data_IF_651001444294
#
_entry.id   IF_651001444294
#
_cell.length_a   1.000
_cell.length_b   1.000
_cell.length_c   1.000
_cell.angle_alpha   90.00
_cell.angle_beta   90.00
_cell.angle_gamma   90.00
#
_symmetry.space_group_name_H-M   'P 1'
#
loop_
_entity.id
_entity.type
_entity.pdbx_description
1 polymer ?
#
# COMPACT_ATOMS: atom_id res chain seq x y z
N UNK A 1 11.04 17.74 -13.30
CA UNK A 1 9.11 17.12 -13.59
C UNK A 1 8.97 16.49 -14.68
N UNK A 2 8.94 15.00 -13.75
CA UNK A 2 8.82 13.76 -15.00
C UNK A 2 7.42 14.11 -15.66
N UNK A 3 7.29 13.80 -16.86
CA UNK A 3 5.97 14.27 -17.56
C UNK A 3 4.96 13.15 -17.06
N UNK A 4 3.70 13.45 -16.68
CA UNK A 4 2.38 12.43 -16.46
C UNK A 4 1.96 12.38 -17.90
N UNK A 5 2.06 10.73 -18.01
CA UNK A 5 1.14 10.63 -19.11
C UNK A 5 -0.30 10.98 -18.95
N UNK A 6 -1.35 10.83 -20.12
CA UNK A 6 -2.82 11.46 -19.63
C UNK A 6 -3.16 10.04 -19.30
N UNK A 7 -4.06 9.91 -18.31
CA UNK A 7 -4.77 8.74 -17.55
C UNK A 7 -3.46 7.53 -16.81
N UNK A 8 -1.95 8.18 -16.82
CA UNK A 8 -1.11 7.07 -16.80
C UNK A 8 -1.33 5.80 -17.22
N UNK A 9 -1.21 5.85 -18.79
CA UNK A 9 -1.67 4.83 -19.60
C UNK A 9 0.50 4.35 -19.86
N UNK A 10 0.77 3.80 -19.15
CA UNK A 10 2.04 2.68 -19.20
C UNK A 10 1.84 1.52 -19.57
N UNK A 11 1.68 1.22 -21.35
CA UNK A 11 1.29 -0.12 -22.19
C UNK A 11 2.84 -0.56 -21.68
N UNK A 12 2.82 -2.02 -21.83
CA UNK A 12 3.72 -2.71 -21.08
C UNK A 12 4.29 -3.23 -22.19
N UNK A 13 5.25 -3.65 -23.02
CA UNK A 13 5.89 -3.94 -23.95
C UNK A 13 5.27 -5.86 -23.96
N UNK A 14 4.91 -6.12 -25.06
CA UNK A 14 5.02 -7.32 -25.23
C UNK A 14 5.64 -8.54 -24.61
N UNK A 15 7.05 -8.05 -24.67
CA UNK A 15 8.31 -8.72 -24.24
C UNK A 15 8.10 -8.78 -22.37
N UNK A 16 8.03 -8.14 -21.49
CA UNK A 16 7.85 -7.49 -20.49
C UNK A 16 6.41 -8.47 -20.18
N UNK A 17 5.32 -8.48 -20.78
CA UNK A 17 4.00 -9.00 -20.58
C UNK A 17 4.25 -10.44 -20.46
N UNK A 18 4.64 -10.85 -21.80
CA UNK A 18 5.13 -12.47 -22.15
C UNK A 18 6.36 -13.25 -20.43
N UNK A 19 6.61 -12.25 -20.57
CA UNK A 19 7.65 -12.79 -18.78
C UNK A 19 6.86 -12.50 -17.97
N UNK A 20 6.07 -11.69 -17.50
CA UNK A 20 5.36 -11.54 -16.45
C UNK A 20 4.24 -12.72 -16.28
N UNK A 21 3.71 -13.21 -17.11
CA UNK A 21 2.64 -14.07 -17.71
C UNK A 21 3.03 -15.23 -17.50
N UNK A 22 4.54 -15.86 -17.67
CA UNK A 22 4.95 -16.77 -17.54
C UNK A 22 5.38 -16.91 -15.75
N UNK A 23 6.41 -16.19 -15.70
CA UNK A 23 6.52 -15.97 -14.28
C UNK A 23 5.27 -16.37 -13.12
N UNK A 24 4.31 -15.44 -13.47
CA UNK A 24 2.95 -15.73 -12.41
C UNK A 24 2.46 -17.27 -12.82
N UNK A 25 2.50 -17.62 -13.57
CA UNK A 25 2.25 -19.03 -13.78
C UNK A 25 3.12 -20.38 -13.47
N UNK A 26 4.50 -20.24 -13.08
CA UNK A 26 5.20 -20.35 -12.82
C UNK A 26 5.14 -20.38 -11.37
N UNK A 27 4.80 -19.42 -10.72
CA UNK A 27 4.64 -18.84 -9.50
C UNK A 27 2.93 -19.71 -8.22
N UNK A 28 2.44 -19.44 -9.32
CA UNK A 28 0.87 -19.94 -8.43
C UNK A 28 0.77 -21.58 -9.39
N UNK A 29 1.33 -21.90 -10.35
CA UNK A 29 0.94 -22.90 -10.71
C UNK A 29 -0.45 -22.51 -11.20
N UNK A 30 -0.40 -23.14 -12.67
CA UNK A 30 -1.75 -22.58 -14.01
C UNK A 30 -2.56 -23.73 -13.51
N UNK A 31 -2.64 -24.82 -12.88
CA UNK A 31 -3.70 -25.78 -12.12
C UNK A 31 -4.42 -25.17 -11.39
N UNK A 32 -3.77 -24.10 -10.65
CA UNK A 32 -4.59 -23.24 -9.54
C UNK A 32 -5.52 -22.43 -10.06
N UNK A 33 -5.15 -21.61 -11.07
CA UNK A 33 -5.78 -20.72 -11.81
C UNK A 33 -6.73 -20.88 -12.76
N UNK A 34 -7.88 -20.58 -12.30
CA UNK A 34 -10.07 -20.89 -12.72
C UNK A 34 -10.07 -19.95 -13.45
N UNK A 35 -9.61 -18.76 -13.46
CA UNK A 35 -10.03 -17.69 -13.93
C UNK A 35 -9.34 -16.53 -14.23
N UNK A 36 -8.66 -15.65 -15.62
CA UNK A 36 -8.08 -14.67 -15.22
C UNK A 36 -8.65 -13.11 -15.82
N UNK A 37 -8.30 -12.15 -15.22
CA UNK A 37 -9.20 -10.78 -15.31
C UNK A 37 -8.10 -10.09 -15.47
N UNK A 38 -7.85 -9.56 -16.81
CA UNK A 38 -6.95 -7.74 -16.97
C UNK A 38 -7.89 -6.91 -16.37
N UNK A 39 -7.43 -6.17 -15.08
CA UNK A 39 -8.49 -5.06 -14.82
C UNK A 39 -8.30 -3.67 -15.12
N UNK A 40 -7.27 -3.63 -16.01
CA UNK A 40 -7.04 -2.27 -16.71
C UNK A 40 -6.47 -2.42 -18.20
N UNK A 41 -6.81 -2.87 -18.70
CA UNK A 41 -6.33 -3.27 -20.16
C UNK A 41 -5.66 -2.71 -21.12
N UNK A 42 -6.00 -1.54 -21.38
CA UNK A 42 -5.76 -0.40 -22.25
C UNK A 42 -5.79 -1.11 -23.70
N UNK A 43 -5.13 -1.37 -24.30
CA UNK A 43 -4.49 -1.82 -26.02
C UNK A 43 -4.59 -3.99 -25.81
N UNK A 44 -4.70 -4.38 -24.68
CA UNK A 44 -5.27 -6.03 -24.11
C UNK A 44 -3.38 -6.45 -24.04
N UNK A 45 -2.79 -6.17 -23.96
CA UNK A 45 -1.18 -6.39 -23.62
C UNK A 45 -1.27 -7.66 -22.49
N UNK A 46 -1.66 -8.10 -21.07
CA UNK A 46 -1.86 -9.33 -21.02
C UNK A 46 -3.09 -10.10 -22.01
N UNK A 47 -4.10 -9.59 -21.78
CA UNK A 47 -5.16 -10.58 -22.33
C UNK A 47 -4.72 -11.19 -24.15
N UNK A 48 -5.04 -10.11 -24.88
CA UNK A 48 -4.03 -10.86 -26.50
C UNK A 48 -3.13 -11.27 -26.39
N UNK A 49 -2.46 -11.44 -24.98
CA UNK A 49 -1.26 -12.76 -25.29
C UNK A 49 -2.01 -14.03 -24.32
N UNK A 50 -2.62 -13.82 -23.89
CA UNK A 50 -3.18 -15.21 -23.13
C UNK A 50 -4.16 -15.61 -23.86
N UNK A 51 -5.01 -15.08 -24.59
CA UNK A 51 -5.72 -15.53 -25.60
C UNK A 51 -5.85 -16.71 -26.53
N UNK A 52 -4.63 -15.36 -27.66
CA UNK A 52 -4.03 -15.39 -28.34
C UNK A 52 -2.61 -16.26 -28.50
N UNK A 53 -2.16 -16.92 -27.67
CA UNK A 53 -0.60 -17.31 -28.25
C UNK A 53 -0.47 -18.48 -27.31
N UNK A 54 -2.15 -18.83 -26.03
CA UNK A 54 -1.80 -19.95 -25.49
C UNK A 54 -2.54 -20.99 -26.40
N UNK A 55 -2.50 -22.68 -26.34
CA UNK A 55 -3.15 -23.62 -26.54
C UNK A 55 -3.73 -24.04 -24.85
N UNK A 56 -3.55 -22.83 -23.47
CA UNK A 56 -4.04 -22.89 -22.38
C UNK A 56 -5.70 -22.49 -22.99
N UNK A 57 -6.92 -23.32 -22.54
CA UNK A 57 -8.09 -23.28 -22.19
C UNK A 57 -8.75 -22.23 -21.30
N UNK A 58 -7.91 -21.64 -21.10
CA UNK A 58 -8.63 -20.25 -19.70
C UNK A 58 -8.15 -18.80 -20.94
N UNK A 59 -9.76 -18.63 -21.06
CA UNK A 59 -9.94 -17.41 -21.75
C UNK A 59 -9.97 -16.34 -20.12
N UNK A 60 -9.09 -15.28 -20.88
CA UNK A 60 -8.80 -13.96 -20.05
C UNK A 60 -9.57 -12.56 -20.40
N UNK A 61 -10.73 -12.36 -19.34
CA UNK A 61 -11.69 -11.20 -19.52
C UNK A 61 -11.32 -9.97 -18.84
N UNK A 62 -10.87 -9.10 -20.25
CA UNK A 62 -10.38 -7.84 -20.00
C UNK A 62 -11.22 -6.23 -19.99
N UNK A 63 -10.89 -6.00 -19.39
CA UNK A 63 -11.95 -4.56 -18.72
C UNK A 63 -11.07 -3.37 -18.61
N UNK A 64 -11.41 -2.67 -19.29
CA UNK A 64 -10.39 -0.70 -19.46
C UNK A 64 -11.98 0.34 -19.37
N UNK A 65 -11.50 1.47 -19.23
CA UNK A 65 -12.69 2.66 -18.64
C UNK A 65 -12.20 3.67 -20.59
N UNK A 66 -11.31 3.17 -21.24
CA UNK A 66 -11.30 3.47 -22.22
C UNK A 66 -10.73 2.34 -22.88
N UNK A 67 -11.18 1.42 -23.83
CA UNK A 67 -10.43 0.00 -24.40
C UNK A 67 -9.93 0.50 -25.85
N UNK A 68 -8.70 0.34 -26.22
CA UNK A 68 -8.07 0.58 -27.25
C UNK A 68 -8.08 -0.69 -28.37
N UNK A 69 -9.24 -1.98 -28.24
CA UNK A 69 -9.03 -3.35 -28.50
C UNK A 69 -11.02 -3.44 -28.47
N UNK A 70 -10.99 -4.07 -29.35
CA UNK A 70 -13.06 -4.58 -29.41
C UNK A 70 -13.11 -5.81 -28.43
N UNK A 71 -12.37 -6.50 -28.22
CA UNK A 71 -12.27 -7.56 -27.64
C UNK A 71 -11.94 -7.23 -26.11
N UNK A 72 -12.52 -6.04 -25.75
CA UNK A 72 -11.83 -5.52 -24.07
C UNK A 72 -13.20 -4.82 -23.84
N UNK A 73 -13.86 -5.46 -22.39
CA UNK A 73 -15.35 -4.48 -22.34
C UNK A 73 -14.78 -3.16 -21.47
N UNK A 74 -15.60 -2.03 -22.41
CA UNK A 74 -15.67 -0.82 -21.07
C UNK A 74 -16.49 -1.05 -20.22
N UNK A 75 -15.34 -0.54 -19.29
CA UNK A 75 -15.91 -0.56 -18.34
C UNK A 75 -14.89 0.06 -16.73
N UNK A 76 -15.28 1.02 -15.92
CA UNK A 76 -15.00 0.93 -14.73
C UNK A 76 -14.69 0.02 -13.45
N UNK A 77 -13.44 -0.80 -13.52
CA UNK A 77 -13.20 -2.10 -12.93
C UNK A 77 -13.15 -1.58 -11.15
N UNK A 78 -12.89 -0.23 -10.77
CA UNK A 78 -13.39 -0.48 -9.51
C UNK A 78 -14.73 -0.03 -9.38
N UNK A 79 -15.68 0.21 -10.21
CA UNK A 79 -17.00 0.00 -10.26
C UNK A 79 -17.83 -1.76 -10.44
N UNK A 80 -16.88 -2.42 -10.74
CA UNK A 80 -17.10 -3.71 -11.32
C UNK A 80 -17.50 -4.64 -10.42
N UNK A 81 -18.65 -5.10 -10.28
CA UNK A 81 -19.08 -5.80 -8.83
C UNK A 81 -18.82 -7.23 -9.14
N UNK A 82 -18.13 -8.15 -8.96
CA UNK A 82 -17.74 -9.81 -9.77
C UNK A 82 -18.27 -10.69 -8.23
N UNK A 83 -18.56 -11.79 -8.18
CA UNK A 83 -19.18 -12.60 -6.88
C UNK A 83 -17.75 -13.43 -6.74
N UNK A 84 -17.05 -13.52 -5.79
CA UNK A 84 -15.49 -14.04 -5.23
C UNK A 84 -15.88 -15.64 -5.59
N UNK A 85 -14.54 -15.27 -6.77
CA UNK A 85 -14.34 -17.01 -7.27
C UNK A 85 -12.96 -17.37 -6.96
N UNK A 86 -12.96 -18.63 -6.53
CA UNK A 86 -11.84 -19.93 -5.76
C UNK A 86 -10.83 -19.75 -7.33
N UNK A 87 -9.34 -19.53 -7.14
CA UNK A 87 -8.80 -19.23 -8.21
C UNK A 87 -8.71 -18.78 -9.10
N UNK A 88 -9.58 -16.94 -9.00
CA UNK A 88 -9.08 -16.30 -9.88
C UNK A 88 -8.16 -15.35 -9.54
N UNK A 89 -7.62 -15.48 -11.17
CA UNK A 89 -6.45 -14.48 -10.82
C UNK A 89 -7.05 -12.95 -11.44
N UNK A 90 -6.44 -11.78 -10.84
CA UNK A 90 -5.55 -10.67 -11.68
C UNK A 90 -4.98 -10.67 -12.27
N UNK A 91 -4.33 -10.17 -13.43
CA UNK A 91 -3.19 -9.97 -13.93
C UNK A 91 -2.93 -8.82 -14.84
N UNK A 92 -2.00 -7.77 -14.65
CA UNK A 92 -1.60 -6.64 -15.65
C UNK A 92 -0.35 -6.01 -15.19
N UNK A 93 -1.07 -4.43 -15.79
CA UNK A 93 -0.38 -2.86 -15.22
C UNK A 93 -1.21 -2.26 -14.42
N UNK A 94 -2.02 -2.09 -13.34
CA UNK A 94 -2.85 -1.20 -13.30
C UNK A 94 -2.32 0.16 -13.24
N UNK A 95 -2.70 1.37 -13.52
CA UNK A 95 -2.69 2.67 -13.06
C UNK A 95 -1.65 2.78 -12.32
N UNK A 96 -0.96 3.73 -12.03
CA UNK A 96 -0.38 4.10 -10.88
C UNK A 96 -0.84 5.18 -9.86
N UNK A 97 -1.35 6.00 -10.38
CA UNK A 97 -1.65 6.69 -9.70
C UNK A 97 -0.74 7.94 -8.45
N UNK A 98 -1.32 9.16 -7.97
CA UNK A 98 -0.27 9.48 -7.38
C UNK A 98 0.37 8.70 -6.07
N UNK A 99 0.83 8.85 -5.90
CA UNK A 99 1.66 8.19 -4.24
C UNK A 99 1.03 6.49 -4.29
N UNK A 100 0.97 5.83 -5.47
CA UNK A 100 0.55 4.15 -5.74
C UNK A 100 -0.79 4.08 -5.63
N UNK A 101 -1.50 5.24 -5.30
CA UNK A 101 -3.08 5.43 -4.93
C UNK A 101 -3.33 4.63 -5.41
N UNK A 102 -3.49 4.93 -6.87
CA UNK A 102 -4.61 3.88 -7.74
C UNK A 102 -4.35 2.50 -7.72
N UNK A 103 -3.13 2.26 -8.22
CA UNK A 103 -2.79 0.54 -7.79
C UNK A 103 -3.33 -0.12 -6.93
N UNK A 104 -2.63 0.77 -5.72
CA UNK A 104 -3.92 0.41 -4.23
C UNK A 104 -5.04 -0.29 -4.41
N UNK A 105 -6.04 0.98 -4.93
CA UNK A 105 -7.88 0.65 -4.89
C UNK A 105 -7.66 -0.45 -5.89
N UNK A 106 -7.19 -0.97 -7.34
CA UNK A 106 -7.36 -1.78 -7.86
C UNK A 106 -6.59 -3.57 -7.44
N UNK A 107 -5.95 -3.57 -5.72
CA UNK A 107 -5.38 -4.48 -5.14
C UNK A 107 -6.66 -4.49 -4.47
N UNK A 108 -7.10 -3.81 -4.01
CA UNK A 108 -7.97 -4.24 -2.47
C UNK A 108 -9.60 -4.01 -3.53
N UNK A 109 -9.93 -3.70 -5.05
CA UNK A 109 -11.15 -4.28 -5.28
C UNK A 109 -10.77 -5.79 -5.65
N UNK A 110 -9.47 -6.07 -6.41
CA UNK A 110 -9.35 -7.56 -6.58
C UNK A 110 -9.37 -8.43 -5.27
N UNK A 111 -9.12 -7.98 -4.04
CA UNK A 111 -8.82 -8.90 -2.98
C UNK A 111 -10.40 -9.22 -3.15
N UNK A 112 -11.58 -8.27 -3.20
CA UNK A 112 -12.68 -8.43 -2.83
C UNK A 112 -13.28 -9.73 -3.44
N UNK A 113 -12.33 -10.14 -4.56
CA UNK A 113 -13.21 -10.95 -6.05
C UNK A 113 -12.43 -12.40 -6.03
N UNK A 114 -11.33 -12.89 -5.55
CA UNK A 114 -10.33 -13.83 -6.40
C UNK A 114 -9.11 -13.85 -5.30
N UNK A 115 -7.84 -15.02 -5.33
CA UNK A 115 -7.09 -15.69 -4.83
C UNK A 115 -5.78 -15.47 -4.89
N UNK A 116 -5.67 -14.71 -6.28
CA UNK A 116 -4.24 -14.18 -6.80
C UNK A 116 -4.32 -13.08 -7.56
N UNK A 117 -3.38 -11.90 -7.03
CA UNK A 117 -3.30 -10.94 -7.72
C UNK A 117 -1.60 -11.25 -8.39
N UNK A 118 -1.23 -10.72 -9.62
CA UNK A 118 -0.13 -10.32 -10.03
C UNK A 118 0.29 -9.27 -10.97
N UNK A 119 1.13 -7.98 -10.09
CA UNK A 119 0.39 -6.28 -10.73
C UNK A 119 1.99 -6.18 -11.43
N UNK A 120 2.02 -5.38 -12.15
CA UNK A 120 3.38 -4.41 -12.14
C UNK A 120 3.16 -3.19 -11.69
N UNK A 121 4.17 -2.65 -10.76
CA UNK A 121 4.13 -2.12 -10.42
C UNK A 121 5.54 -1.32 -9.66
N UNK A 122 5.29 0.23 -9.46
CA UNK A 122 6.74 1.10 -9.49
C UNK A 122 7.74 0.22 -8.42
N UNK A 123 9.04 0.99 -8.85
CA UNK A 123 10.25 0.00 -8.49
C UNK A 123 9.76 0.02 -6.75
N UNK A 124 9.41 0.81 -6.09
CA UNK A 124 9.03 1.43 -4.44
C UNK A 124 8.37 0.15 -3.89
N UNK A 125 7.76 -0.58 -4.66
CA UNK A 125 7.00 -1.40 -4.23
C UNK A 125 7.30 -2.55 -4.38
N UNK A 126 8.43 -2.88 -4.87
CA UNK A 126 9.54 -4.06 -4.46
C UNK A 126 9.63 -4.76 -3.57
N UNK A 127 9.26 -6.03 -2.89
CA UNK A 127 9.36 -6.64 -1.54
C UNK A 127 8.11 -5.33 -0.68
N UNK A 128 7.50 -4.65 -1.16
CA UNK A 128 7.29 -4.02 -0.17
C UNK A 128 5.50 -4.26 0.39
N UNK A 129 5.41 -5.24 1.54
CA UNK A 129 4.00 -5.71 1.98
C UNK A 129 3.20 -4.97 3.25
N UNK A 130 3.95 -3.46 3.26
CA UNK A 130 3.07 -2.30 3.97
C UNK A 130 1.94 -2.21 3.71
N UNK A 131 1.44 -1.88 2.14
CA UNK A 131 0.51 -1.33 1.98
C UNK A 131 -0.61 -2.09 1.34
N UNK A 132 -0.66 -3.54 0.58
CA UNK A 132 -1.04 -4.47 -0.40
C UNK A 132 -1.06 -5.65 0.83
N UNK A 133 -0.99 -5.82 2.15
CA UNK A 133 -0.57 -6.48 3.01
C UNK A 133 -1.64 -7.45 2.84
N UNK A 134 -3.04 -7.76 2.58
CA UNK A 134 -4.36 -8.78 2.75
C UNK A 134 -4.12 -9.93 1.81
N UNK A 135 -3.15 -9.35 1.24
CA UNK A 135 -2.16 -10.68 0.85
C UNK A 135 -1.30 -10.85 0.68
N UNK A 136 -0.65 -12.51 0.54
CA UNK A 136 1.12 -12.92 1.35
C UNK A 136 1.11 -12.44 -0.17
N UNK A 137 2.46 -11.48 -0.40
CA UNK A 137 3.54 -11.42 -0.94
C UNK A 137 4.04 -12.97 -1.67
N UNK A 138 3.89 -13.51 -2.13
CA UNK A 138 4.84 -14.84 -2.38
C UNK A 138 5.51 -14.72 -3.41
N UNK A 139 5.88 -13.57 -4.25
CA UNK A 139 7.36 -13.22 -5.48
C UNK A 139 7.37 -11.58 -5.50
N UNK A 140 8.57 -11.06 -5.97
CA UNK A 140 8.65 -9.86 -5.86
C UNK A 140 10.31 -9.76 -7.25
N UNK A 141 9.76 -9.22 -8.30
CA UNK A 141 10.89 -9.19 -9.41
C UNK A 141 11.02 -8.06 -9.83
N UNK A 142 12.49 -7.35 -9.19
CA UNK A 142 12.53 -6.18 -9.93
C UNK A 142 12.54 -6.36 -11.81
N UNK A 143 11.95 -6.01 -12.43
CA UNK A 143 11.73 -5.19 -13.98
C UNK A 143 12.87 -5.06 -14.61
N UNK A 144 13.30 -3.91 -13.89
CA UNK A 144 14.76 -2.90 -13.99
C UNK A 144 13.67 -1.93 -14.58
N UNK A 145 14.59 -0.74 -15.66
CA UNK A 145 13.75 0.45 -16.26
C UNK A 145 13.59 -0.14 -17.79
N UNK A 146 12.51 0.47 -18.31
CA UNK A 146 11.80 -0.13 -19.41
C UNK A 146 10.94 0.60 -19.77
N UNK A 147 10.98 1.25 -21.44
CA UNK A 147 9.75 1.98 -21.70
C UNK A 147 8.19 1.74 -21.78
N UNK A 148 7.77 2.53 -20.99
CA UNK A 148 6.45 2.14 -20.72
C UNK A 148 5.98 3.61 -21.12
N UNK A 149 5.38 3.81 -22.48
CA UNK A 149 4.72 4.66 -23.67
C UNK A 149 5.51 5.67 -23.94
N UNK A 150 7.01 5.41 -23.76
CA UNK A 150 8.00 6.53 -24.37
C UNK A 150 8.71 6.40 -22.91
N UNK A 151 8.50 6.50 -21.77
CA UNK A 151 9.10 6.84 -20.81
C UNK A 151 9.51 6.23 -19.94
N UNK A 152 10.97 6.25 -19.49
CA UNK A 152 11.46 4.85 -18.59
C UNK A 152 10.92 5.47 -17.14
N UNK A 153 10.03 4.50 -16.84
CA UNK A 153 9.73 3.24 -15.70
C UNK A 153 10.68 2.82 -14.90
N UNK A 154 10.96 2.66 -13.66
CA UNK A 154 11.64 1.05 -12.98
C UNK A 154 10.59 0.96 -12.45
N UNK A 155 10.14 -0.51 -12.56
CA UNK A 155 8.98 -1.03 -11.96
C UNK A 155 9.48 -2.54 -12.26
N UNK A 156 8.74 -3.14 -10.86
CA UNK A 156 8.88 -4.58 -10.32
C UNK A 156 7.56 -5.14 -10.46
N UNK A 157 7.39 -7.05 -10.76
CA UNK A 157 6.16 -7.61 -10.84
C UNK A 157 6.17 -8.27 -9.36
N UNK A 158 4.71 -7.60 -8.86
CA UNK A 158 4.87 -8.37 -7.72
C UNK A 158 3.38 -9.35 -7.69
N UNK A 159 3.72 -10.46 -6.85
CA UNK A 159 2.35 -11.53 -6.75
C UNK A 159 1.88 -12.31 -5.56
N UNK A 160 0.53 -11.73 -5.42
CA UNK A 160 0.01 -11.96 -4.24
C UNK A 160 -1.00 -12.85 -3.96
N UNK A 161 -1.02 -13.52 -2.95
CA UNK A 161 -1.84 -14.84 -3.00
C UNK A 161 -2.75 -15.03 -1.67
N UNK A 162 -3.96 -15.01 -1.74
CA UNK A 162 -4.83 -15.09 -0.40
C UNK A 162 -4.38 -16.37 0.66
N UNK A 163 -4.20 -15.56 1.70
CA UNK A 163 -3.92 -16.29 2.85
C UNK A 163 -4.81 -17.39 3.32
N UNK A 164 -4.79 -18.82 3.63
CA UNK A 164 -5.76 -19.30 3.62
C UNK A 164 -6.90 -19.08 5.13
N UNK A 165 -6.74 -17.87 5.87
CA UNK A 165 -7.36 -17.92 7.11
C UNK A 165 -7.97 -16.75 6.64
N UNK A 166 -8.18 -16.25 5.29
CA UNK A 166 -8.80 -14.93 4.82
C UNK A 166 -7.81 -13.83 4.68
N UNK A 167 -8.24 -12.74 4.98
CA UNK A 167 -7.34 -11.37 4.26
C UNK A 167 -6.53 -10.89 5.76
N UNK A 168 -5.29 -10.88 5.55
CA UNK A 168 -4.25 -10.61 6.38
C UNK A 168 -4.91 -8.98 7.17
N UNK A 169 -4.33 -8.71 8.52
CA UNK A 169 -4.77 -7.57 8.82
C UNK A 169 -3.84 -6.47 8.79
N UNK A 170 -3.63 -5.25 8.70
CA UNK A 170 -3.47 -4.38 8.61
C UNK A 170 -1.62 -5.08 9.73
N UNK A 171 -0.32 -4.94 9.14
CA UNK A 171 0.55 -5.37 10.23
C UNK A 171 0.66 -3.69 11.41
N UNK A 172 1.02 -4.12 12.56
CA UNK A 172 0.81 -3.15 13.52
C UNK A 172 2.41 -3.59 14.22
N UNK A 173 3.19 -3.30 13.60
CA UNK A 173 4.53 -3.75 14.23
C UNK A 173 4.87 -2.89 15.68
N UNK A 174 4.15 -1.53 15.49
CA UNK A 174 4.52 -0.32 16.43
C UNK A 174 3.51 -0.25 17.59
N UNK A 175 2.17 -1.45 17.40
CA UNK A 175 1.48 -1.29 19.05
C UNK A 175 2.12 -1.57 20.23
N UNK A 176 1.97 -0.76 21.08
CA UNK A 176 1.70 -0.54 22.38
C UNK A 176 0.17 -0.61 23.37
N UNK A 177 0.04 -1.58 24.10
CA UNK A 177 -1.03 -1.86 24.59
C UNK A 177 -1.06 -0.45 25.97
N UNK A 178 0.17 -0.67 26.69
CA UNK A 178 0.32 0.62 27.19
C UNK A 178 0.42 1.88 27.31
N UNK A 179 0.16 2.32 25.59
CA UNK A 179 -0.20 3.65 25.12
C UNK A 179 -1.20 3.67 24.26
N UNK A 180 -1.93 4.98 24.02
CA UNK A 180 -2.40 5.29 23.40
C UNK A 180 -2.65 6.52 22.77
N UNK A 181 -2.34 7.02 21.64
CA UNK A 181 -1.61 8.10 20.98
C UNK A 181 -2.97 8.58 19.81
N UNK A 182 -3.50 9.73 20.03
CA UNK A 182 -4.52 10.68 19.44
C UNK A 182 -3.03 11.85 18.81
N UNK A 183 -3.59 11.50 17.16
CA UNK A 183 -3.16 12.90 16.69
C UNK A 183 -3.92 13.44 15.85
N UNK A 184 -3.74 14.99 16.32
CA UNK A 184 -5.01 16.00 15.79
C UNK A 184 -4.35 16.77 14.38
N UNK A 185 -5.09 17.20 13.77
CA UNK A 185 -4.44 18.14 12.56
C UNK A 185 -5.29 19.00 12.47
N UNK A 186 -5.22 20.37 12.38
CA UNK A 186 -6.05 21.50 12.37
C UNK A 186 -6.55 21.85 11.25
N UNK A 187 -5.55 21.58 10.07
CA UNK A 187 -5.68 21.27 8.55
C UNK A 187 -6.74 20.41 8.09
N UNK A 188 -7.35 19.39 8.89
CA UNK A 188 -8.30 18.57 8.25
C UNK A 188 -8.89 18.42 9.38
N UNK A 189 -9.39 19.80 10.00
CA UNK A 189 -10.70 19.75 11.16
C UNK A 189 -10.93 18.56 11.70
N UNK A 190 -9.54 18.12 12.48
CA UNK A 190 -9.47 17.01 13.55
C UNK A 190 -9.44 17.68 15.06
N UNK A 191 -10.04 17.20 15.70
CA UNK A 191 -10.28 17.62 17.22
C UNK A 191 -9.95 16.69 18.10
N UNK A 192 -9.31 16.64 19.58
CA UNK A 192 -9.26 15.76 20.30
C UNK A 192 -10.63 15.37 20.91
N UNK A 193 -11.14 14.36 21.02
CA UNK A 193 -12.58 13.50 21.70
C UNK A 193 -12.44 14.23 22.81
N UNK A 194 -13.64 15.27 23.44
CA UNK A 194 -14.02 16.11 24.73
C UNK A 194 -13.61 14.81 25.85
N UNK A 195 -14.09 13.16 25.74
CA UNK A 195 -13.68 12.31 26.94
C UNK A 195 -12.50 11.96 26.71
N UNK A 196 -11.00 12.26 25.47
CA UNK A 196 -9.79 11.84 25.98
C UNK A 196 -8.73 12.77 26.72
N UNK A 197 -8.69 11.62 27.83
CA UNK A 197 -8.01 11.91 28.75
C UNK A 197 -6.64 11.49 28.13
N UNK A 198 -5.25 12.62 28.76
CA UNK A 198 -4.05 12.12 28.26
C UNK A 198 -2.75 12.60 28.99
N UNK A 199 -1.91 12.29 29.18
CA UNK A 199 -0.61 12.50 30.09
C UNK A 199 0.59 12.96 29.46
N UNK A 200 0.60 13.02 28.35
CA UNK A 200 1.36 13.91 27.82
C UNK A 200 1.12 14.42 26.31
N UNK A 201 1.60 15.53 25.53
CA UNK A 201 1.54 15.90 24.40
C UNK A 201 2.46 16.62 23.83
N UNK A 202 2.38 16.66 22.66
CA UNK A 202 3.82 17.23 21.84
C UNK A 202 3.33 17.66 20.06
N UNK A 203 3.93 18.73 19.48
CA UNK A 203 3.72 19.18 18.33
C UNK A 203 4.50 18.16 17.41
N UNK A 204 3.77 17.83 16.65
CA UNK A 204 4.33 16.29 15.16
C UNK A 204 5.02 16.66 14.04
N UNK A 205 4.83 17.99 14.12
CA UNK A 205 5.13 18.82 12.31
C UNK A 205 5.89 20.30 12.84
N UNK A 206 7.33 20.97 12.12
CA UNK A 206 7.39 21.42 12.28
C UNK A 206 8.11 21.62 13.55
N UNK A 207 7.29 22.48 14.88
CA UNK A 207 8.15 22.52 15.65
C UNK A 207 8.53 21.56 16.38
N UNK A 208 9.24 20.24 16.66
CA UNK A 208 8.98 19.00 16.80
C UNK A 208 9.39 18.84 17.94
N UNK A 209 8.39 17.80 18.74
CA UNK A 209 8.71 17.54 20.47
C UNK A 209 8.38 18.64 21.08
N UNK A 210 8.05 19.90 20.63
CA UNK A 210 7.70 21.06 21.74
C UNK A 210 6.36 20.30 22.16
N UNK A 211 6.19 20.73 23.85
CA UNK A 211 4.90 20.43 24.34
C UNK A 211 4.03 21.55 24.07
N UNK A 212 2.80 21.33 23.47
CA UNK A 212 2.39 22.71 23.47
C UNK A 212 1.52 23.30 25.31
N UNK A 213 1.23 24.59 25.08
CA UNK A 213 0.98 25.10 26.29
C UNK A 213 -0.53 25.18 26.36
N UNK A 214 -1.85 25.08 25.28
CA UNK A 214 -3.15 24.39 25.28
C UNK A 214 -3.55 23.68 24.11
N UNK A 215 -3.99 23.41 24.39
CA UNK A 215 -4.95 21.98 23.12
C UNK A 215 -4.92 22.60 21.65
N UNK A 216 -3.93 22.40 21.04
CA UNK A 216 -4.23 22.70 19.38
C UNK A 216 -3.57 23.96 19.26
N UNK A 217 -2.36 24.27 20.11
CA UNK A 217 -1.22 25.74 19.82
C UNK A 217 -0.83 25.30 18.32
N UNK A 218 -0.40 23.65 17.95
CA UNK A 218 0.11 23.75 16.99
C UNK A 218 -0.74 23.23 16.00
N UNK A 219 0.06 22.90 14.56
CA UNK A 219 -1.12 22.60 12.86
C UNK A 219 -1.33 20.94 13.49
N UNK A 220 -0.08 20.28 14.33
CA UNK A 220 -0.29 18.78 14.36
C UNK A 220 0.36 18.12 15.27
N UNK A 221 -0.34 17.70 16.12
CA UNK A 221 -0.32 17.16 17.38
C UNK A 221 -0.52 16.23 18.03
N UNK A 222 0.52 15.21 18.96
CA UNK A 222 0.01 13.99 19.25
C UNK A 222 -0.46 13.98 20.73
N UNK A 223 -1.31 13.59 21.25
CA UNK A 223 -1.66 13.47 22.53
C UNK A 223 -1.75 11.71 23.08
N UNK A 224 -0.98 11.62 24.05
CA UNK A 224 -0.79 10.08 24.94
C UNK A 224 -1.28 10.42 26.07
N UNK A 225 -2.27 9.33 25.91
CA UNK A 225 -2.47 8.41 26.84
C UNK A 225 -1.48 6.99 27.51
N UNK A 226 -1.02 7.37 28.98
CA UNK A 226 -0.42 6.39 29.85
C UNK A 226 -1.40 5.22 30.06
N UNK A 227 -1.74 3.92 29.76
CA UNK A 227 -2.27 2.83 29.92
C UNK A 227 -2.03 2.27 30.97
N UNK A 228 -0.77 1.99 31.13
CA UNK A 228 -0.25 1.23 32.51
C UNK A 228 0.43 1.87 33.27
N UNK A 229 0.14 2.00 34.78
CA UNK A 229 0.67 3.14 35.76
C UNK A 229 2.25 2.79 35.77
N UNK A 230 2.44 1.50 35.62
CA UNK A 230 3.55 1.11 36.31
C UNK A 230 5.07 1.24 35.10
N UNK A 231 4.43 1.86 34.51
CA UNK A 231 5.69 2.18 33.31
C UNK A 231 5.62 3.85 32.80
N UNK A 232 4.49 4.65 33.75
CA UNK A 232 4.04 5.62 33.37
C UNK A 232 5.49 6.89 33.20
N UNK A 233 6.36 6.50 34.37
CA UNK A 233 7.25 7.64 34.75
C UNK A 233 8.54 7.44 33.90
N UNK A 234 9.00 5.99 33.36
CA UNK A 234 9.64 5.85 32.53
C UNK A 234 9.37 5.97 31.24
N UNK A 235 7.60 6.26 30.77
CA UNK A 235 7.45 6.78 29.41
C UNK A 235 7.38 8.27 29.14
N UNK A 236 7.38 9.16 30.42
CA UNK A 236 7.20 10.96 30.71
C UNK A 236 8.70 10.94 30.32
N UNK A 237 9.55 10.06 30.93
CA UNK A 237 11.09 10.14 30.68
C UNK A 237 11.38 10.27 29.83
N UNK A 238 11.34 8.93 28.93
CA UNK A 238 11.73 8.97 27.53
C UNK A 238 10.79 9.95 26.49
N UNK A 239 9.62 10.08 26.77
CA UNK A 239 9.40 11.43 25.99
C UNK A 239 9.99 12.72 26.07
N UNK A 240 9.64 13.06 27.35
CA UNK A 240 10.48 14.38 27.63
C UNK A 240 11.78 15.00 27.03
N UNK A 241 12.76 13.73 27.16
CA UNK A 241 14.05 13.73 26.54
C UNK A 241 14.46 13.29 25.38
N UNK A 242 13.38 13.09 24.38
CA UNK A 242 13.72 12.49 23.12
C UNK A 242 14.08 13.63 22.08
N UNK A 243 15.03 13.44 21.83
CA UNK A 243 15.51 14.53 20.59
C UNK A 243 15.10 13.93 19.20
N UNK A 244 14.39 14.35 18.96
CA UNK A 244 13.38 13.63 18.12
C UNK A 244 13.83 14.03 16.34
N UNK A 245 14.39 15.25 16.34
CA UNK A 245 15.21 15.25 14.84
C UNK A 245 16.19 14.93 14.74
N UNK A 246 17.13 14.44 16.11
CA UNK A 246 18.20 13.50 16.05
C UNK A 246 18.19 12.28 15.41
N UNK A 247 16.81 11.84 16.39
CA UNK A 247 16.57 10.40 16.32
C UNK A 247 16.33 9.51 15.28
N UNK A 248 15.64 10.49 14.83
CA UNK A 248 14.85 10.59 12.77
C UNK A 248 15.62 10.82 12.04
N UNK A 249 16.69 11.79 12.03
CA UNK A 249 17.45 12.75 11.15
C UNK A 249 16.72 13.39 10.08
N UNK A 250 15.99 13.98 10.58
CA UNK A 250 15.04 15.06 9.61
C UNK A 250 15.43 16.24 9.45
N UNK A 251 15.12 16.91 8.34
CA UNK A 251 15.93 17.79 8.09
C UNK A 251 14.66 19.18 7.45
N UNK A 252 14.24 18.98 6.28
CA UNK A 252 12.91 19.60 6.08
C UNK A 252 12.04 19.78 6.49
N UNK A 253 10.89 20.48 6.95
CA UNK A 253 9.54 20.17 7.46
C UNK A 253 9.48 18.76 8.64
N UNK A 254 10.25 18.86 9.49
CA UNK A 254 10.54 17.60 10.20
C UNK A 254 8.90 17.22 10.46
N UNK A 255 8.41 16.18 10.33
CA UNK A 255 7.14 15.54 10.86
C UNK A 255 7.30 13.94 11.56
N UNK A 256 7.21 13.87 12.79
CA UNK A 256 7.03 12.37 13.70
C UNK A 256 5.52 11.99 13.14
N UNK A 257 5.48 10.77 12.88
CA UNK A 257 4.62 9.96 12.73
C UNK A 257 4.35 9.08 14.05
N UNK A 258 3.21 8.73 14.26
CA UNK A 258 2.87 7.98 15.60
C UNK A 258 3.67 6.66 16.03
N UNK A 259 3.53 5.84 14.82
CA UNK A 259 4.69 4.37 14.57
C UNK A 259 6.47 5.33 15.21
N UNK A 260 6.58 6.08 15.18
CA UNK A 260 8.03 6.51 15.71
C UNK A 260 8.19 6.75 16.62
N UNK A 261 7.17 7.19 17.75
CA UNK A 261 6.81 7.68 18.72
C UNK A 261 7.01 6.07 19.63
N UNK A 262 5.78 5.61 19.24
CA UNK A 262 5.82 4.07 19.65
C UNK A 262 7.04 2.96 19.74
N UNK A 263 7.90 3.26 18.51
CA UNK A 263 9.14 2.78 17.99
C UNK A 263 9.92 2.95 19.12
N UNK A 264 10.35 4.44 19.17
CA UNK A 264 10.75 4.92 20.20
C UNK A 264 10.91 4.33 21.82
N UNK A 265 9.59 4.40 22.21
CA UNK A 265 9.30 3.58 23.51
C UNK A 265 9.64 2.39 23.62
N UNK A 266 8.93 1.68 22.54
CA UNK A 266 9.55 0.15 22.36
C UNK A 266 10.99 0.24 22.79
N UNK A 267 11.72 0.44 22.15
CA UNK A 267 13.35 0.62 21.92
C UNK A 267 14.06 0.98 23.50
N UNK A 268 13.46 1.78 24.21
CA UNK A 268 13.63 2.56 24.94
C UNK A 268 13.20 2.22 26.35
N UNK A 269 12.35 1.45 26.45
CA UNK A 269 11.76 1.10 28.05
C UNK A 269 11.80 -0.45 27.61
N UNK A 270 12.05 -1.07 28.72
CA UNK A 270 12.35 -2.69 28.79
C UNK A 270 10.86 -3.27 29.26
N UNK A 271 10.38 -4.61 28.53
CA UNK A 271 9.00 -4.89 29.03
C UNK A 271 7.38 -3.77 29.09
N UNK A 272 7.87 -2.80 28.04
CA UNK A 272 6.58 -1.95 27.63
C UNK A 272 5.34 -3.01 26.64
N UNK A 273 4.48 -2.95 26.56
CA UNK A 273 3.42 -4.10 25.75
C UNK A 273 2.05 -3.08 24.76
#
# INVERSE_FOLDING_TARGET
MSKKIDLDKYYTTTEIAKKCIKKTYDIIGINNIKEIIEPSAGNGSFSNLINGFSNDSKACTAYDIEPEHQSIIQQDFLELDLPYKKGRLFIGNPPFGEKNLLAMKFFKHSVLMGDYISFILPISQYNNNQQMFEFDLIHSEDLGKSPYSGVDVHCCLNIYKRPTNGVNKKPNKHKLNDVTIKEVRKARNQFLPKDFEYDYSLCTWGDLGKKPNYQGEFNQEAYIRINNDKVRLEILNCLNNANWIEIYKMERSPRLKQWQILKHLKDSIIGIE
#
